data_IF_590634694868
#
_entry.id   IF_590634694868
#
_cell.length_a   1.000
_cell.length_b   1.000
_cell.length_c   1.000
_cell.angle_alpha   90.00
_cell.angle_beta   90.00
_cell.angle_gamma   90.00
#
_symmetry.space_group_name_H-M   'P 1'
#
loop_
_entity.id
_entity.type
_entity.pdbx_description
1 polymer ?
#
# COMPACT_ATOMS: atom_id res chain seq x y z
N UNK A 1 8.95 11.45 -23.42
CA UNK A 1 9.59 10.60 -23.18
C UNK A 1 9.29 9.82 -21.43
N UNK A 2 9.22 10.80 -20.53
CA UNK A 2 9.49 10.18 -19.46
C UNK A 2 8.26 9.26 -18.70
N UNK A 3 6.61 9.27 -19.02
CA UNK A 3 5.95 8.75 -18.90
C UNK A 3 6.12 7.47 -19.32
N UNK A 4 6.64 6.60 -20.19
CA UNK A 4 7.31 5.83 -21.07
C UNK A 4 8.20 4.79 -20.07
N UNK A 5 8.94 5.93 -19.35
CA UNK A 5 10.11 5.26 -18.49
C UNK A 5 9.36 4.76 -16.84
N UNK A 6 8.10 5.44 -16.55
CA UNK A 6 7.64 5.13 -15.26
C UNK A 6 6.89 3.75 -15.62
N UNK A 7 6.08 4.08 -16.76
CA UNK A 7 5.28 2.84 -17.31
C UNK A 7 6.52 1.33 -17.21
N UNK A 8 7.77 1.86 -17.88
CA UNK A 8 8.72 0.60 -17.81
C UNK A 8 9.30 0.12 -16.67
N UNK A 9 9.54 1.00 -15.74
CA UNK A 9 10.05 0.73 -14.32
C UNK A 9 8.36 -0.20 -13.43
N UNK A 10 7.19 0.31 -14.20
CA UNK A 10 5.88 -0.23 -13.48
C UNK A 10 5.75 -1.62 -13.85
N UNK A 11 6.11 -1.79 -15.45
CA UNK A 11 5.99 -3.47 -15.71
C UNK A 11 7.16 -4.35 -14.87
N UNK A 12 8.62 -3.80 -14.94
CA UNK A 12 9.36 -4.47 -14.31
C UNK A 12 9.01 -5.02 -13.07
N UNK A 13 8.31 -4.25 -12.18
CA UNK A 13 7.75 -3.71 -10.77
C UNK A 13 6.68 -5.52 -10.66
N UNK A 14 5.37 -5.23 -12.03
CA UNK A 14 4.29 -5.53 -12.31
C UNK A 14 5.09 -7.64 -12.16
N UNK A 15 5.66 -7.72 -13.33
CA UNK A 15 6.18 -8.85 -13.71
C UNK A 15 7.15 -9.64 -12.79
N UNK A 16 8.39 -8.89 -12.04
CA UNK A 16 8.54 -9.35 -10.51
C UNK A 16 8.18 -9.66 -9.80
N UNK A 17 6.72 -8.91 -9.31
CA UNK A 17 5.47 -9.33 -7.87
C UNK A 17 5.14 -10.34 -8.74
N UNK A 18 4.74 -10.78 -10.22
CA UNK A 18 3.73 -12.04 -10.83
C UNK A 18 5.10 -13.18 -10.73
N UNK A 19 6.26 -12.99 -10.91
CA UNK A 19 7.31 -14.12 -10.62
C UNK A 19 7.26 -14.25 -9.21
N UNK A 20 7.34 -13.28 -8.09
CA UNK A 20 7.22 -13.59 -6.92
C UNK A 20 6.27 -14.65 -6.22
N UNK A 21 4.40 -14.10 -6.70
CA UNK A 21 3.81 -14.80 -6.29
C UNK A 21 3.68 -16.21 -7.31
N UNK A 22 4.40 -16.23 -8.30
CA UNK A 22 4.93 -17.53 -8.91
C UNK A 22 5.48 -18.88 -8.43
N UNK A 23 6.56 -17.97 -8.16
CA UNK A 23 7.82 -18.79 -7.30
C UNK A 23 7.07 -18.99 -5.41
N UNK A 24 5.95 -18.01 -4.81
CA UNK A 24 5.29 -19.04 -4.09
C UNK A 24 4.21 -20.27 -4.37
N UNK A 25 3.48 -19.94 -5.11
CA UNK A 25 2.08 -20.83 -5.54
C UNK A 25 2.73 -22.23 -6.27
N UNK A 26 3.36 -22.21 -7.40
CA UNK A 26 4.30 -22.72 -8.13
C UNK A 26 5.66 -23.22 -8.11
N UNK A 27 6.38 -22.34 -7.53
CA UNK A 27 8.15 -23.20 -7.29
C UNK A 27 8.31 -24.24 -6.53
N UNK A 28 7.48 -24.59 -5.66
CA UNK A 28 7.90 -25.76 -4.47
C UNK A 28 8.70 -26.68 -5.26
N UNK A 29 8.38 -27.34 -6.32
CA UNK A 29 9.08 -28.11 -7.28
C UNK A 29 10.53 -27.87 -7.53
N UNK A 30 10.96 -27.18 -7.58
CA UNK A 30 12.20 -26.60 -8.44
C UNK A 30 13.12 -26.40 -7.13
N UNK A 31 12.28 -25.33 -6.07
CA UNK A 31 12.90 -25.15 -4.98
C UNK A 31 12.79 -26.38 -3.94
N UNK A 32 12.62 -27.80 -4.11
CA UNK A 32 12.78 -29.09 -3.33
C UNK A 32 14.12 -29.55 -3.31
N UNK A 33 14.46 -28.73 -5.15
CA UNK A 33 15.60 -29.54 -5.55
C UNK A 33 16.80 -29.23 -4.96
N UNK A 34 16.77 -27.61 -4.25
CA UNK A 34 18.15 -27.11 -4.30
C UNK A 34 18.54 -26.93 -3.05
N UNK A 35 19.38 -28.14 -2.92
CA UNK A 35 19.88 -28.45 -1.31
C UNK A 35 20.47 -27.41 -0.09
N UNK A 36 20.90 -26.19 -0.51
CA UNK A 36 21.00 -25.46 0.39
C UNK A 36 19.63 -24.73 1.09
N UNK A 37 18.44 -25.24 0.97
CA UNK A 37 17.02 -24.86 1.11
C UNK A 37 16.97 -26.17 2.31
N UNK A 38 17.45 -26.67 2.93
CA UNK A 38 17.15 -28.60 3.74
C UNK A 38 16.64 -27.17 4.93
N UNK A 39 16.91 -26.31 5.39
CA UNK A 39 15.77 -25.69 6.46
C UNK A 39 14.18 -25.63 6.53
N UNK A 40 13.80 -25.82 5.79
CA UNK A 40 12.54 -25.91 5.10
C UNK A 40 11.77 -27.42 5.64
N UNK A 41 13.00 -28.48 5.30
CA UNK A 41 12.48 -29.78 5.74
C UNK A 41 11.51 -30.54 4.37
N UNK A 42 11.82 -29.72 3.27
CA UNK A 42 10.41 -30.08 2.13
C UNK A 42 9.13 -29.37 2.12
N UNK A 43 8.35 -28.74 3.56
CA UNK A 43 7.81 -28.43 3.50
C UNK A 43 7.14 -27.37 1.91
N UNK A 44 5.90 -27.51 1.50
CA UNK A 44 5.71 -27.04 0.52
C UNK A 44 5.43 -25.31 0.59
N UNK A 45 5.01 -25.05 2.20
CA UNK A 45 4.39 -23.87 2.16
C UNK A 45 5.74 -22.86 2.78
N UNK A 46 6.77 -23.38 3.54
CA UNK A 46 7.97 -22.65 3.90
C UNK A 46 9.03 -22.70 2.43
N UNK A 47 8.68 -23.88 1.69
CA UNK A 47 9.51 -23.25 0.19
C UNK A 47 9.06 -22.69 -0.50
N UNK A 48 7.72 -22.44 -0.33
CA UNK A 48 6.57 -20.98 -1.40
C UNK A 48 7.00 -19.93 -0.57
N UNK A 49 7.36 -19.56 0.67
CA UNK A 49 7.74 -17.94 1.29
C UNK A 49 8.87 -18.09 1.19
N UNK A 50 9.98 -19.12 0.85
CA UNK A 50 11.38 -18.79 1.02
C UNK A 50 11.71 -18.35 -0.88
N UNK A 51 11.04 -18.42 -1.85
CA UNK A 51 10.77 -18.18 -3.00
C UNK A 51 10.29 -16.58 -3.61
N UNK A 52 9.18 -16.40 -2.84
CA UNK A 52 8.52 -15.21 -2.54
C UNK A 52 9.61 -14.27 -2.31
N UNK A 53 9.90 -14.19 -1.04
CA UNK A 53 11.16 -13.87 -0.20
C UNK A 53 12.58 -12.77 -1.50
N UNK A 54 12.78 -14.13 -2.19
CA UNK A 54 13.83 -14.35 -3.30
C UNK A 54 14.01 -13.18 -4.54
N UNK A 55 12.84 -13.28 -4.86
CA UNK A 55 12.38 -12.65 -6.04
C UNK A 55 12.09 -11.13 -5.62
N UNK A 56 11.54 -10.92 -4.39
CA UNK A 56 11.03 -9.67 -3.52
C UNK A 56 12.57 -9.09 -3.34
N UNK A 57 13.57 -9.83 -2.69
CA UNK A 57 14.84 -9.08 -2.68
C UNK A 57 15.60 -8.96 -3.60
N UNK A 58 15.58 -9.33 -4.65
CA UNK A 58 16.33 -9.17 -6.07
C UNK A 58 15.54 -7.79 -6.36
N UNK A 59 14.41 -7.56 -6.56
CA UNK A 59 13.81 -6.23 -7.02
C UNK A 59 14.34 -5.06 -5.92
N UNK A 60 14.24 -5.54 -4.85
CA UNK A 60 14.28 -4.35 -3.56
C UNK A 60 15.46 -3.97 -3.99
N UNK A 61 16.58 -4.92 -4.38
CA UNK A 61 17.84 -4.44 -4.11
C UNK A 61 18.08 -3.25 -5.64
N UNK A 62 17.37 -4.18 -7.11
CA UNK A 62 17.57 -3.25 -8.07
C UNK A 62 17.09 -2.28 -7.95
N UNK A 63 15.82 -1.71 -7.21
CA UNK A 63 14.82 -0.29 -7.28
C UNK A 63 15.88 0.35 -6.06
N UNK A 64 16.76 -0.20 -5.03
CA UNK A 64 17.20 0.46 -4.04
C UNK A 64 18.64 0.75 -4.27
N UNK A 65 19.42 0.09 -5.87
CA UNK A 65 20.49 0.66 -6.39
C UNK A 65 19.84 1.78 -7.26
N UNK A 66 18.63 1.97 -7.61
CA UNK A 66 18.35 2.76 -9.02
C UNK A 66 17.98 4.18 -8.13
N UNK A 67 17.40 3.73 -6.91
CA UNK A 67 17.20 4.81 -5.92
C UNK A 67 18.66 5.86 -5.64
N UNK A 68 19.39 4.78 -5.03
CA UNK A 68 21.01 5.67 -4.72
C UNK A 68 21.85 6.46 -5.37
N UNK A 69 21.35 5.41 -6.80
CA UNK A 69 22.02 6.31 -8.35
C UNK A 69 21.06 7.45 -8.41
N UNK A 70 20.10 7.53 -8.41
CA UNK A 70 19.38 8.58 -9.19
C UNK A 70 18.98 9.98 -7.91
N UNK A 71 19.18 9.52 -6.59
CA UNK A 71 18.66 10.14 -5.93
C UNK A 71 19.80 11.74 -5.78
N UNK A 72 18.57 12.84 -5.50
CA UNK A 72 19.26 14.32 -6.06
C UNK A 72 19.32 14.69 -7.65
N UNK A 73 18.86 13.83 -8.17
CA UNK A 73 18.62 14.20 -9.57
C UNK A 73 17.86 15.60 -9.67
N UNK A 74 17.99 16.60 -9.82
CA UNK A 74 17.46 17.67 -10.11
C UNK A 74 16.92 18.52 -11.52
N UNK A 75 18.36 18.01 -12.43
CA UNK A 75 18.32 18.48 -13.65
C UNK A 75 17.83 17.41 -15.13
N UNK A 76 17.30 17.91 -16.13
CA UNK A 76 17.09 17.49 -16.67
C UNK A 76 18.31 16.83 -17.70
N UNK A 77 19.59 16.84 -17.31
CA UNK A 77 20.63 16.84 -17.83
C UNK A 77 21.43 16.96 -17.46
N UNK A 78 22.32 15.59 -17.24
CA UNK A 78 23.57 14.55 -16.38
C UNK A 78 23.49 13.54 -16.57
N UNK A 79 24.77 13.06 -16.10
CA UNK A 79 24.72 11.54 -16.01
C UNK A 79 23.36 10.59 -14.95
N UNK A 80 23.14 11.14 -13.94
CA UNK A 80 21.85 10.63 -13.12
C UNK A 80 20.40 10.57 -14.13
N UNK A 81 20.50 11.26 -14.83
CA UNK A 81 19.05 11.13 -15.76
C UNK A 81 19.67 10.20 -17.04
N UNK A 82 20.52 10.78 -17.54
CA UNK A 82 20.74 9.32 -18.33
C UNK A 82 20.85 8.03 -17.78
N UNK A 83 21.37 7.57 -16.92
CA UNK A 83 20.82 6.41 -16.47
C UNK A 83 19.78 5.83 -15.77
N UNK A 84 18.94 7.00 -15.50
CA UNK A 84 17.59 6.85 -15.11
C UNK A 84 17.04 6.37 -16.34
N UNK A 85 16.96 7.42 -17.71
CA UNK A 85 16.50 7.23 -18.89
C UNK A 85 16.94 5.76 -19.65
N UNK A 86 17.99 5.87 -19.60
CA UNK A 86 19.06 5.40 -20.60
C UNK A 86 19.23 3.98 -19.95
N UNK A 87 20.44 3.17 -20.51
CA UNK A 87 21.59 1.99 -20.38
C UNK A 87 20.31 0.40 -19.74
N UNK A 88 19.23 0.87 -20.76
CA UNK A 88 17.91 -0.35 -20.56
C UNK A 88 18.49 -1.87 -20.87
N UNK A 89 19.87 -2.05 -21.67
CA UNK A 89 20.49 -3.19 -22.39
C UNK A 89 21.78 -3.47 -20.88
N UNK A 90 21.83 -2.74 -19.80
CA UNK A 90 22.40 -2.78 -18.39
C UNK A 90 21.66 -3.49 -17.55
N UNK A 91 20.82 -2.32 -17.48
CA UNK A 91 19.33 -2.92 -16.25
C UNK A 91 18.61 -3.87 -15.86
N UNK A 92 18.29 -4.48 -17.50
CA UNK A 92 17.22 -5.58 -17.32
C UNK A 92 18.54 -6.86 -17.34
N UNK A 93 19.51 -7.15 -17.44
CA UNK A 93 20.57 -8.22 -16.88
C UNK A 93 21.14 -8.15 -15.67
N UNK A 94 21.02 -6.84 -15.61
CA UNK A 94 21.48 -6.32 -13.48
C UNK A 94 19.82 -6.79 -12.93
N UNK A 95 18.70 -6.57 -13.28
CA UNK A 95 17.85 -7.43 -12.70
C UNK A 95 17.55 -8.47 -12.56
N UNK A 96 17.69 -9.23 -13.42
CA UNK A 96 17.77 -10.54 -13.70
C UNK A 96 18.80 -11.39 -12.91
N UNK A 97 20.21 -11.26 -13.15
CA UNK A 97 21.12 -11.49 -11.97
C UNK A 97 21.42 -10.92 -10.77
N UNK A 98 20.24 -9.91 -10.32
CA UNK A 98 20.15 -9.41 -8.53
C UNK A 98 18.93 -10.89 -8.21
N UNK A 99 17.63 -11.15 -8.95
CA UNK A 99 17.02 -12.07 -8.78
C UNK A 99 17.91 -13.25 -8.55
N UNK A 100 18.63 -14.26 -9.62
CA UNK A 100 19.15 -15.28 -9.62
C UNK A 100 20.28 -15.26 -8.56
N UNK A 101 21.20 -14.19 -8.11
CA UNK A 101 21.79 -14.28 -6.72
C UNK A 101 21.10 -14.17 -5.69
N UNK A 102 19.83 -13.78 -5.53
CA UNK A 102 19.22 -13.93 -4.74
C UNK A 102 18.42 -15.01 -3.99
N UNK A 103 18.91 -16.38 -5.30
CA UNK A 103 18.15 -17.85 -5.23
C UNK A 103 19.76 -18.39 -4.56
N UNK A 104 20.68 -17.81 -4.46
CA UNK A 104 22.03 -18.86 -4.27
C UNK A 104 22.58 -18.32 -2.44
N UNK A 105 21.41 -17.11 -1.90
CA UNK A 105 21.73 -16.68 -0.25
C UNK A 105 21.05 -17.87 0.34
N UNK A 106 21.93 -18.06 1.50
CA UNK A 106 21.36 -19.02 2.96
C UNK A 106 20.25 -18.77 3.15
N UNK A 107 19.61 -19.45 4.12
CA UNK A 107 18.34 -19.51 4.29
C UNK A 107 18.10 -18.17 5.79
N UNK A 108 18.86 -18.15 6.43
CA UNK A 108 19.41 -17.14 7.34
C UNK A 108 19.41 -15.80 6.99
N UNK A 109 19.85 -15.48 5.83
CA UNK A 109 19.61 -13.50 5.07
C UNK A 109 18.58 -13.75 4.81
N UNK A 110 18.22 -14.46 3.81
CA UNK A 110 16.72 -14.80 3.45
C UNK A 110 15.36 -14.49 4.79
N UNK A 111 15.75 -15.08 5.98
CA UNK A 111 14.95 -14.54 7.24
C UNK A 111 15.41 -13.08 7.89
N UNK A 112 16.53 -13.10 7.80
CA UNK A 112 16.78 -11.36 8.08
C UNK A 112 16.06 -10.12 7.17
N UNK A 113 16.23 -10.94 5.80
CA UNK A 113 15.63 -9.87 4.80
C UNK A 113 14.07 -9.48 5.24
N UNK A 114 13.15 -11.15 5.39
CA UNK A 114 12.12 -10.82 5.86
C UNK A 114 11.83 -10.04 6.83
N UNK A 115 12.94 -9.80 7.87
CA UNK A 115 12.63 -8.95 9.31
C UNK A 115 13.01 -7.24 8.88
N UNK A 116 13.55 -7.06 7.72
CA UNK A 116 13.82 -5.57 6.99
C UNK A 116 12.72 -5.54 6.40
N UNK A 117 12.29 -6.36 5.51
CA UNK A 117 11.14 -6.09 4.74
C UNK A 117 9.34 -5.56 5.53
N UNK A 118 9.34 -6.06 6.86
CA UNK A 118 8.41 -6.05 7.81
C UNK A 118 8.32 -4.39 8.11
N UNK A 119 9.66 -3.49 8.65
CA UNK A 119 9.99 -2.43 7.87
C UNK A 119 9.54 -1.67 7.21
N UNK A 120 10.10 -2.17 6.22
CA UNK A 120 10.24 -1.34 4.68
C UNK A 120 8.57 -1.40 3.83
N UNK A 121 7.80 -2.23 4.40
CA UNK A 121 5.99 -2.61 4.42
C UNK A 121 5.92 -1.57 5.02
N UNK A 122 6.25 -1.34 6.09
CA UNK A 122 5.40 -0.11 7.00
C UNK A 122 5.83 1.21 6.40
N UNK A 123 7.17 1.31 6.17
CA UNK A 123 7.27 2.71 5.31
C UNK A 123 6.39 2.84 4.28
N UNK A 124 6.00 1.89 2.98
CA UNK A 124 5.86 1.86 1.80
C UNK A 124 4.06 2.49 2.35
N UNK A 125 3.54 1.78 3.36
CA UNK A 125 2.01 2.18 3.95
C UNK A 125 2.39 3.42 4.05
N UNK A 126 3.14 4.31 5.12
CA UNK A 126 2.73 5.72 5.28
C UNK A 126 3.17 6.32 4.06
N UNK A 127 4.23 6.03 2.74
CA UNK A 127 3.77 6.89 1.59
C UNK A 127 2.65 6.40 1.16
N UNK A 128 1.99 5.28 1.09
CA UNK A 128 0.91 5.31 0.49
C UNK A 128 -0.78 6.31 1.03
N UNK A 129 -0.37 6.57 2.32
CA UNK A 129 -1.21 7.26 3.66
C UNK A 129 -0.82 8.62 3.00
N UNK A 130 0.15 8.96 3.01
CA UNK A 130 0.64 10.68 2.43
C UNK A 130 0.14 11.03 0.99
N UNK A 131 0.58 9.93 0.37
CA UNK A 131 0.06 10.22 -1.52
C UNK A 131 -1.49 10.30 -1.32
N UNK A 132 -2.60 9.33 -0.68
CA UNK A 132 -4.21 9.44 -0.89
C UNK A 132 -4.44 10.65 0.12
N UNK A 133 -4.01 10.70 1.10
CA UNK A 133 -4.40 12.15 1.79
C UNK A 133 -3.78 13.46 0.66
N UNK A 134 -2.89 13.50 -0.03
CA UNK A 134 -2.69 14.58 -0.93
C UNK A 134 -3.38 14.21 -2.27
N UNK A 135 -3.68 13.45 -2.38
CA UNK A 135 -5.11 12.99 -3.55
C UNK A 135 -6.20 13.78 -2.99
N UNK A 136 -6.22 13.41 -1.97
CA UNK A 136 -7.99 14.24 -1.30
C UNK A 136 -7.69 15.42 -1.09
N UNK A 137 -6.97 15.78 -0.90
CA UNK A 137 -6.90 17.61 -0.63
C UNK A 137 -6.62 17.83 -2.44
N UNK A 138 -5.94 17.41 -2.99
CA UNK A 138 -5.90 17.80 -4.34
C UNK A 138 -7.52 18.04 -4.74
N UNK A 139 -8.10 16.63 -5.33
CA UNK A 139 -10.18 16.26 -4.98
C UNK A 139 -10.28 17.52 -4.63
N UNK A 140 -10.10 17.99 -3.45
CA UNK A 140 -10.91 19.16 -2.66
C UNK A 140 -10.94 20.23 -2.94
N UNK A 141 -9.45 20.71 -3.01
CA UNK A 141 -9.28 22.44 -4.17
C UNK A 141 -9.43 22.70 -5.19
N UNK A 142 -9.08 21.47 -5.96
CA UNK A 142 -10.08 21.25 -7.23
C UNK A 142 -11.83 21.76 -7.26
N UNK A 143 -12.02 21.38 -6.27
CA UNK A 143 -13.83 21.45 -5.77
C UNK A 143 -14.12 23.05 -5.62
N UNK A 144 -13.19 23.49 -4.54
CA UNK A 144 -13.34 24.39 -4.04
C UNK A 144 -12.27 25.51 -4.04
N UNK A 145 -11.42 25.97 -5.48
CA UNK A 145 -10.43 26.66 -5.11
C UNK A 145 -11.51 28.10 -5.28
N UNK A 146 -10.65 29.35 -5.31
CA UNK A 146 -10.98 30.58 -5.26
C UNK A 146 -11.73 31.22 -6.53
N UNK A 147 -11.19 30.31 -7.52
CA UNK A 147 -11.50 30.64 -9.43
C UNK A 147 -12.33 29.05 -9.79
N UNK A 148 -13.48 28.53 -8.21
CA UNK A 148 -14.25 27.75 -9.46
C UNK A 148 -15.16 28.12 -9.43
N UNK A 149 -16.40 27.97 -10.93
CA UNK A 149 -17.42 27.65 -11.45
C UNK A 149 -18.32 27.28 -10.70
N UNK A 150 -19.51 27.75 -10.51
CA UNK A 150 -20.34 27.97 -9.85
C UNK A 150 -20.95 25.79 -10.13
N UNK A 151 -20.47 25.01 -10.78
CA UNK A 151 -20.72 23.78 -11.64
C UNK A 151 -19.80 23.02 -10.47
N UNK A 152 -18.40 23.58 -10.52
CA UNK A 152 -17.66 22.88 -9.32
C UNK A 152 -17.77 22.69 -7.90
N UNK A 153 -18.39 23.94 -7.48
CA UNK A 153 -19.27 23.74 -6.11
C UNK A 153 -20.17 23.03 -6.17
N UNK A 154 -21.20 22.52 -6.98
CA UNK A 154 -22.10 21.81 -6.81
C UNK A 154 -21.59 20.50 -6.99
N UNK A 155 -20.63 20.39 -8.02
CA UNK A 155 -19.96 18.57 -7.72
C UNK A 155 -19.47 18.46 -6.70
N UNK A 156 -18.73 19.17 -6.00
CA UNK A 156 -17.42 19.13 -4.78
C UNK A 156 -18.70 19.10 -3.58
N UNK A 157 -19.81 19.70 -3.56
CA UNK A 157 -21.11 19.01 -2.27
C UNK A 157 -21.41 17.53 -2.94
N UNK A 158 -21.91 17.72 -3.79
CA UNK A 158 -22.26 16.26 -4.23
C UNK A 158 -21.30 14.87 -3.67
N UNK A 159 -19.73 15.36 -4.13
CA UNK A 159 -18.77 13.91 -3.89
C UNK A 159 -18.37 14.41 -2.25
N UNK A 160 -19.05 15.76 -1.64
CA UNK A 160 -18.63 15.65 0.27
C UNK A 160 -20.00 15.06 0.34
N UNK A 161 -21.02 15.41 0.34
CA UNK A 161 -22.08 14.40 0.92
C UNK A 161 -22.16 12.58 0.89
N UNK A 162 -21.95 12.39 -0.94
CA UNK A 162 -22.14 11.16 -1.35
C UNK A 162 -20.53 10.35 -0.32
N UNK A 163 -19.67 10.74 -0.90
CA UNK A 163 -18.61 10.03 0.22
C UNK A 163 -19.05 9.83 2.07
N UNK A 164 -19.23 10.86 2.53
CA UNK A 164 -19.63 10.59 3.86
C UNK A 164 -20.65 9.50 4.05
N UNK A 165 -21.83 9.64 3.08
CA UNK A 165 -23.14 8.78 3.03
C UNK A 165 -22.70 6.96 2.76
N UNK A 166 -21.31 7.09 1.64
CA UNK A 166 -21.04 5.86 1.94
C UNK A 166 -19.81 5.18 2.79
N UNK A 167 -19.19 6.42 3.83
CA UNK A 167 -18.74 5.91 4.56
C UNK A 167 -19.34 5.33 5.68
N UNK A 168 -20.47 6.16 6.52
CA UNK A 168 -21.52 5.54 6.86
C UNK A 168 -22.52 4.32 6.72
N UNK A 169 -22.73 4.47 5.56
CA UNK A 169 -23.27 3.44 5.22
C UNK A 169 -22.48 1.61 5.02
N UNK A 170 -21.24 2.12 4.88
CA UNK A 170 -20.07 0.73 4.25
C UNK A 170 -19.95 0.50 6.19
N UNK A 171 -19.50 1.31 7.15
CA UNK A 171 -19.68 1.03 8.48
C UNK A 171 -20.89 0.15 9.03
N UNK A 172 -22.09 0.56 8.81
CA UNK A 172 -23.12 0.14 9.18
C UNK A 172 -23.23 -1.88 8.64
N UNK A 173 -22.93 -1.90 7.07
CA UNK A 173 -22.91 -2.89 6.26
C UNK A 173 -21.26 -3.56 7.63
N UNK A 174 -20.74 -3.20 7.66
CA UNK A 174 -19.90 -4.08 8.37
C UNK A 174 -20.02 -4.37 9.57
N UNK A 175 -20.27 -3.87 10.37
CA UNK A 175 -21.49 -4.00 11.67
C UNK A 175 -22.72 -4.89 11.32
N UNK A 176 -23.17 -5.02 10.52
CA UNK A 176 -24.59 -5.86 10.37
C UNK A 176 -24.08 -7.48 9.81
N UNK A 177 -23.30 -7.19 9.10
CA UNK A 177 -21.95 -8.10 8.67
C UNK A 177 -21.42 -9.38 8.99
N UNK A 178 -20.24 -8.40 10.09
CA UNK A 178 -19.35 -9.10 10.79
C UNK A 178 -18.98 -9.04 11.90
N UNK A 179 -20.20 -7.94 12.73
CA UNK A 179 -19.66 -7.31 14.14
C UNK A 179 -21.68 -7.81 14.84
N UNK A 180 -22.44 -7.86 14.14
CA UNK A 180 -23.88 -8.15 14.94
C UNK A 180 -24.16 -9.33 15.93
N UNK A 181 -22.88 -10.41 15.89
CA UNK A 181 -22.96 -11.39 17.05
C UNK A 181 -21.76 -10.83 17.90
N UNK A 182 -22.57 -10.87 19.32
CA UNK A 182 -21.10 -10.37 20.38
C UNK A 182 -20.40 -11.49 20.66
N UNK A 183 -20.66 -12.76 20.10
CA UNK A 183 -19.56 -13.66 19.81
C UNK A 183 -18.25 -13.49 19.17
N UNK A 184 -18.54 -12.38 18.26
CA UNK A 184 -17.50 -11.91 17.80
C UNK A 184 -16.19 -10.66 18.30
N UNK A 185 -16.02 -10.57 19.09
CA UNK A 185 -15.31 -9.73 20.14
C UNK A 185 -14.35 -8.68 18.97
N UNK A 186 -13.34 -9.78 18.40
CA UNK A 186 -12.72 -8.52 17.25
C UNK A 186 -13.27 -7.76 16.54
N UNK A 187 -14.37 -8.43 16.02
CA UNK A 187 -15.17 -7.46 14.76
C UNK A 187 -15.64 -6.26 15.29
N UNK A 188 -16.08 -6.97 16.41
CA UNK A 188 -17.15 -5.80 17.21
C UNK A 188 -16.33 -4.29 17.78
N UNK A 189 -15.09 -4.62 17.94
CA UNK A 189 -14.13 -3.82 18.67
C UNK A 189 -13.69 -3.07 17.56
N UNK A 190 -13.57 -3.46 15.90
CA UNK A 190 -12.81 -2.97 15.06
C UNK A 190 -13.19 -2.11 14.62
N UNK A 191 -14.90 -2.71 14.20
CA UNK A 191 -16.07 -2.20 13.44
C UNK A 191 -16.30 -0.76 14.56
N UNK A 192 -16.01 -0.40 15.76
CA UNK A 192 -16.81 0.15 17.08
C UNK A 192 -16.02 1.03 17.12
N UNK A 193 -14.05 0.81 16.68
CA UNK A 193 -13.37 2.12 16.59
C UNK A 193 -13.61 2.57 15.70
N UNK A 194 -13.66 2.02 14.62
CA UNK A 194 -13.70 2.53 12.83
C UNK A 194 -14.83 3.91 12.98
N UNK A 195 -15.76 3.66 13.69
CA UNK A 195 -17.28 4.49 13.58
C UNK A 195 -16.66 5.24 14.73
N UNK A 196 -16.25 5.48 15.67
CA UNK A 196 -15.55 6.19 16.86
C UNK A 196 -14.32 7.53 16.26
N UNK A 197 -13.55 6.49 14.98
CA UNK A 197 -12.84 7.60 14.64
C UNK A 197 -13.61 8.59 13.12
N UNK A 198 -14.31 8.01 12.84
CA UNK A 198 -15.39 8.28 11.60
C UNK A 198 -16.05 9.31 12.34
N UNK A 199 -16.48 9.63 13.57
CA UNK A 199 -17.22 10.16 14.31
C UNK A 199 -16.25 11.69 14.44
N UNK A 200 -15.18 11.23 14.90
CA UNK A 200 -14.03 12.08 15.47
C UNK A 200 -13.45 13.26 14.40
N UNK A 201 -13.11 12.66 13.11
CA UNK A 201 -12.50 13.16 11.73
C UNK A 201 -13.51 14.18 11.23
N UNK A 202 -15.34 13.52 11.27
CA UNK A 202 -16.32 14.42 10.79
C UNK A 202 -16.13 15.78 11.77
N UNK A 203 -16.35 15.55 13.08
CA UNK A 203 -16.41 16.60 14.00
C UNK A 203 -15.20 17.26 14.14
N UNK A 204 -14.14 16.91 13.87
CA UNK A 204 -12.95 17.51 13.61
C UNK A 204 -12.88 18.41 12.68
N UNK A 205 -13.72 18.02 11.09
CA UNK A 205 -13.90 19.08 9.74
C UNK A 205 -15.26 19.99 9.75
N UNK A 206 -16.15 19.65 10.78
CA UNK A 206 -17.00 20.64 10.78
C UNK A 206 -16.90 22.03 12.00
N UNK A 207 -16.17 21.65 12.98
CA UNK A 207 -14.89 22.59 13.66
C UNK A 207 -14.75 23.49 12.94
N UNK A 208 -13.47 22.45 11.86
CA UNK A 208 -12.49 23.84 10.86
C UNK A 208 -13.07 24.97 10.25
N UNK A 209 -12.33 26.60 10.40
CA UNK A 209 -13.18 27.18 9.84
C UNK A 209 -12.18 27.45 8.43
N UNK A 210 -12.01 26.06 8.05
CA UNK A 210 -11.39 26.22 6.45
C UNK A 210 -12.32 25.27 5.58
N UNK A 211 -13.57 25.96 4.93
CA UNK A 211 -14.37 25.66 4.15
C UNK A 211 -14.34 24.85 3.20
N UNK A 212 -13.21 24.73 2.85
CA UNK A 212 -12.91 23.31 2.03
C UNK A 212 -12.35 22.09 2.50
N UNK A 213 -13.12 21.49 3.63
CA UNK A 213 -12.83 20.62 4.70
C UNK A 213 -13.54 19.28 4.34
N UNK A 214 -14.86 19.68 4.17
CA UNK A 214 -16.29 18.34 3.90
C UNK A 214 -15.81 17.21 3.15
N UNK A 215 -15.66 17.69 2.21
CA UNK A 215 -14.82 16.64 1.13
C UNK A 215 -13.84 15.52 1.61
N UNK A 216 -12.85 15.52 2.17
CA UNK A 216 -11.65 15.15 3.19
C UNK A 216 -12.50 14.40 4.16
N UNK A 217 -13.42 14.77 5.07
CA UNK A 217 -13.64 13.34 5.87
C UNK A 217 -14.33 12.35 5.57
N UNK A 218 -15.33 12.42 4.52
CA UNK A 218 -15.92 11.57 3.53
C UNK A 218 -15.04 10.64 2.89
N UNK A 219 -14.22 10.91 1.93
CA UNK A 219 -13.04 9.90 1.69
C UNK A 219 -12.12 9.39 1.97
N UNK A 220 -11.90 10.16 3.90
CA UNK A 220 -10.85 9.55 4.50
C UNK A 220 -11.83 8.44 5.33
N UNK A 221 -13.34 8.68 5.13
CA UNK A 221 -13.54 7.81 6.11
C UNK A 221 -14.05 6.48 5.54
N UNK A 222 -14.16 6.54 3.96
CA UNK A 222 -14.17 5.82 3.03
C UNK A 222 -13.02 4.61 3.45
N UNK A 223 -12.04 5.78 3.18
CA UNK A 223 -10.44 4.65 3.37
C UNK A 223 -10.55 3.75 4.51
N UNK A 224 -10.56 3.98 5.69
CA UNK A 224 -10.29 3.49 6.80
C UNK A 224 -11.23 2.80 6.85
N UNK A 225 -12.58 2.64 6.77
CA UNK A 225 -13.67 1.61 6.29
C UNK A 225 -12.95 0.41 5.99
N UNK A 226 -12.26 0.53 4.68
CA UNK A 226 -11.35 -0.28 3.94
C UNK A 226 -10.76 -0.92 4.76
N UNK A 227 -9.63 -0.40 5.53
CA UNK A 227 -8.99 -1.04 6.40
C UNK A 227 -9.49 -1.74 7.20
N UNK A 228 -10.43 -1.62 8.08
CA UNK A 228 -11.11 -2.28 8.99
C UNK A 228 -11.60 -3.27 8.17
N UNK A 229 -12.31 -3.17 7.01
CA UNK A 229 -12.71 -4.45 6.26
C UNK A 229 -11.75 -5.56 6.10
N UNK A 230 -10.62 -4.87 5.66
CA UNK A 230 -9.23 -5.67 4.82
C UNK A 230 -9.07 -6.37 6.39
N UNK A 231 -8.73 -5.82 7.52
CA UNK A 231 -8.02 -6.26 8.82
C UNK A 231 -9.18 -7.26 9.22
N UNK A 232 -10.27 -7.30 9.26
CA UNK A 232 -11.57 -8.03 9.66
C UNK A 232 -11.28 -9.85 8.64
N UNK A 233 -11.27 -9.12 7.40
CA UNK A 233 -10.82 -10.47 6.31
C UNK A 233 -9.74 -10.91 6.75
N UNK A 234 -8.76 -10.16 7.54
CA UNK A 234 -7.30 -10.70 7.57
C UNK A 234 -7.09 -11.72 8.44
N UNK A 235 -8.49 -12.12 9.38
CA UNK A 235 -8.58 -12.87 10.70
C UNK A 235 -8.32 -14.34 10.47
N UNK A 236 -7.33 -15.33 10.80
CA UNK A 236 -7.41 -16.95 10.49
C UNK A 236 -8.71 -17.35 10.94
N UNK A 237 -8.86 -18.22 9.43
CA UNK A 237 -9.82 -19.24 10.05
C UNK A 237 -9.33 -20.14 11.38
N UNK A 238 -10.44 -20.68 12.24
CA UNK A 238 -10.99 -21.34 13.00
C UNK A 238 -10.28 -21.55 14.18
N UNK A 239 -10.03 -19.91 14.70
CA UNK A 239 -9.36 -19.47 15.67
C UNK A 239 -10.43 -18.76 16.70
N UNK A 240 -11.55 -18.15 16.38
CA UNK A 240 -13.09 -17.60 17.09
C UNK A 240 -13.71 -16.73 16.83
N UNK A 241 -13.40 -15.87 15.25
CA UNK A 241 -14.25 -15.63 14.57
C UNK A 241 -13.88 -14.80 13.09
N UNK A 242 -14.66 -15.02 12.14
CA UNK A 242 -14.99 -14.13 10.85
C UNK A 242 -16.54 -14.82 9.75
N UNK A 243 -17.50 -14.47 10.34
CA UNK A 243 -18.69 -14.45 9.98
C UNK A 243 -19.85 -14.02 9.73
N UNK A 244 -20.88 -13.74 8.75
CA UNK A 244 -21.39 -14.94 7.71
C UNK A 244 -21.03 -14.76 6.14
N UNK A 245 -20.39 -16.28 5.82
CA UNK A 245 -19.67 -15.94 4.76
C UNK A 245 -18.31 -17.22 5.15
N UNK A 246 -18.61 -17.85 6.28
CA UNK A 246 -17.99 -19.00 6.87
C UNK A 246 -18.51 -20.34 6.30
N UNK A 247 -18.17 -20.62 4.85
CA UNK A 247 -18.20 -21.99 4.72
C UNK A 247 -17.53 -23.12 4.68
N UNK A 248 -17.64 -23.90 5.52
CA UNK A 248 -17.38 -25.66 5.25
C UNK A 248 -17.19 -25.50 3.37
N UNK A 249 -16.10 -25.78 3.28
CA UNK A 249 -15.79 -26.39 1.94
C UNK A 249 -16.80 -26.78 1.12
N UNK A 250 -17.14 -26.35 -0.65
CA UNK A 250 -16.18 -26.66 -2.07
C UNK A 250 -15.59 -25.89 -2.75
N UNK A 251 -15.18 -26.53 -3.94
CA UNK A 251 -14.46 -25.38 -4.87
C UNK A 251 -14.44 -24.46 -5.38
N UNK A 252 -15.98 -23.92 -5.38
CA UNK A 252 -16.44 -22.35 -5.72
C UNK A 252 -15.97 -21.30 -4.86
N UNK A 253 -15.07 -21.53 -3.68
CA UNK A 253 -14.16 -20.62 -2.69
C UNK A 253 -12.92 -20.34 -2.90
N UNK A 254 -12.06 -21.40 -3.63
CA UNK A 254 -10.81 -21.28 -4.03
C UNK A 254 -10.87 -20.23 -5.37
N UNK A 255 -11.89 -19.98 -6.43
CA UNK A 255 -12.07 -19.36 -7.33
C UNK A 255 -12.55 -17.98 -6.34
N UNK A 256 -12.91 -17.73 -5.60
CA UNK A 256 -13.59 -16.42 -5.15
C UNK A 256 -12.19 -16.27 -4.45
N UNK A 257 -11.52 -16.91 -3.74
CA UNK A 257 -10.32 -16.29 -2.72
C UNK A 257 -9.15 -15.95 -3.64
N UNK A 258 -9.02 -16.71 -4.67
CA UNK A 258 -7.50 -16.33 -6.12
C UNK A 258 -8.36 -15.02 -6.63
N UNK A 259 -9.52 -15.06 -6.75
CA UNK A 259 -10.16 -13.51 -7.46
C UNK A 259 -9.96 -12.47 -6.34
N UNK A 260 -10.41 -12.53 -5.11
CA UNK A 260 -9.89 -11.43 -4.30
C UNK A 260 -8.32 -11.02 -4.18
N UNK A 261 -7.72 -12.37 -4.40
CA UNK A 261 -5.89 -12.00 -4.22
C UNK A 261 -5.65 -11.06 -5.32
N UNK A 262 -6.13 -11.80 -6.49
CA UNK A 262 -5.84 -10.66 -7.89
C UNK A 262 -6.09 -9.55 -7.73
N UNK A 263 -7.29 -9.01 -7.11
CA UNK A 263 -7.60 -7.72 -6.99
C UNK A 263 -6.90 -7.45 -6.27
N UNK A 264 -6.41 -7.47 -5.22
CA UNK A 264 -6.06 -7.01 -3.69
C UNK A 264 -4.47 -6.78 -3.97
N UNK A 265 -3.47 -8.08 -4.83
CA UNK A 265 -2.74 -7.59 -5.28
C UNK A 265 -2.42 -6.61 -6.99
N UNK A 266 -3.74 -6.59 -7.54
CA UNK A 266 -3.20 -5.27 -8.48
C UNK A 266 -3.90 -4.12 -7.85
N UNK A 267 -4.49 -3.73 -6.90
CA UNK A 267 -4.90 -2.54 -5.85
C UNK A 267 -3.52 -2.15 -5.33
N UNK A 268 -2.35 -3.26 -4.97
CA UNK A 268 -1.33 -3.00 -4.52
C UNK A 268 0.07 -2.17 -5.31
N UNK A 269 -0.33 -3.25 -6.57
CA UNK A 269 0.38 -2.44 -7.84
C UNK A 269 -0.04 -1.23 -8.13
N UNK A 270 -1.15 -1.14 -8.19
CA UNK A 270 -2.00 0.13 -8.81
C UNK A 270 -1.45 1.59 -8.00
N UNK A 271 -1.80 1.06 -6.66
CA UNK A 271 -1.06 1.70 -5.33
C UNK A 271 0.70 2.35 -5.50
N UNK A 272 1.12 1.19 -5.74
CA UNK A 272 2.84 1.02 -5.74
C UNK A 272 3.13 2.71 -7.24
N UNK A 273 2.35 2.28 -8.26
CA UNK A 273 2.70 2.89 -9.40
C UNK A 273 1.84 4.49 -8.78
N UNK A 274 0.80 4.70 -8.45
CA UNK A 274 0.38 5.82 -8.24
C UNK A 274 1.14 7.09 -7.40
N UNK A 275 1.76 5.98 -6.23
CA UNK A 275 2.41 6.90 -5.11
C UNK A 275 3.73 7.48 -6.06
N UNK A 276 4.54 6.61 -6.37
CA UNK A 276 5.55 6.80 -6.98
C UNK A 276 5.82 7.74 -8.01
N UNK A 277 4.10 8.00 -8.78
CA UNK A 277 4.15 9.28 -9.44
C UNK A 277 4.09 10.83 -9.31
N UNK A 278 3.47 10.22 -7.58
CA UNK A 278 3.18 11.01 -6.31
C UNK A 278 4.39 11.95 -5.78
N UNK A 279 5.69 12.08 -6.31
CA UNK A 279 6.83 12.81 -5.68
C UNK A 279 6.64 13.73 -5.46
N UNK A 280 5.72 14.62 -6.11
CA UNK A 280 5.43 16.04 -5.71
C UNK A 280 4.97 16.37 -4.04
N UNK A 281 4.05 15.33 -3.94
CA UNK A 281 3.42 15.66 -2.47
C UNK A 281 4.39 15.34 -1.17
N UNK A 282 5.72 14.81 -1.90
CA UNK A 282 6.81 14.33 -0.69
C UNK A 282 7.63 15.61 -1.05
N UNK A 283 7.98 16.80 -1.90
CA UNK A 283 8.94 17.33 -1.96
C UNK A 283 8.58 18.48 -0.94
N UNK A 284 9.19 18.41 0.25
CA UNK A 284 8.96 19.85 1.39
C UNK A 284 9.24 21.12 1.00
N UNK A 285 10.16 21.75 0.36
CA UNK A 285 10.54 22.53 -0.19
C UNK A 285 11.53 22.48 -1.30
N UNK A 286 11.07 23.14 -2.69
CA UNK A 286 11.76 23.91 -3.47
C UNK A 286 10.71 24.08 -5.12
N UNK A 287 9.92 25.53 -4.46
CA UNK A 287 8.73 25.83 -5.61
C UNK A 287 10.47 26.70 -6.44
N UNK A 288 10.95 26.23 -7.57
CA UNK A 288 11.17 26.88 -8.93
C UNK A 288 10.73 25.84 -9.48
N UNK A 289 9.99 26.60 -10.61
CA UNK A 289 9.65 25.72 -12.00
C UNK A 289 10.66 26.61 -12.61
N UNK A 290 11.87 25.60 -12.77
CA UNK A 290 12.80 25.94 -13.93
C UNK A 290 12.22 25.22 -14.79
N UNK A 291 12.27 25.34 -16.12
CA UNK A 291 11.76 24.37 -17.14
C UNK A 291 12.60 22.90 -17.63
N UNK A 292 14.25 23.02 -16.77
CA UNK A 292 15.19 22.63 -17.13
C UNK A 292 14.97 21.50 -16.07
N UNK A 293 13.64 21.42 -14.73
CA UNK A 293 13.53 20.22 -13.68
C UNK A 293 13.40 18.89 -14.18
N UNK A 294 13.91 17.87 -13.63
CA UNK A 294 13.07 16.78 -13.86
C UNK A 294 11.37 16.60 -13.30
N UNK A 295 10.81 15.96 -13.88
CA UNK A 295 9.00 15.88 -14.03
C UNK A 295 8.79 15.11 -12.55
N UNK A 296 9.30 14.31 -12.10
CA UNK A 296 9.21 13.92 -10.45
C UNK A 296 10.43 13.73 -10.16
N UNK A 297 10.70 13.54 -8.45
CA UNK A 297 12.11 12.50 -8.02
C UNK A 297 12.24 11.47 -8.30
N UNK A 298 13.01 11.35 -9.38
CA UNK A 298 13.76 9.79 -9.83
C UNK A 298 13.81 9.21 -8.37
N UNK A 299 14.77 9.75 -7.39
CA UNK A 299 15.35 8.56 -6.13
C UNK A 299 14.24 8.87 -5.39
N UNK A 300 13.42 9.10 -5.56
CA UNK A 300 11.52 9.75 -4.44
C UNK A 300 10.89 8.02 -4.86
N UNK A 301 10.55 8.01 -6.45
CA UNK A 301 9.85 7.37 -7.32
C UNK A 301 10.92 5.50 -6.97
N UNK A 302 12.44 5.51 -7.46
CA UNK A 302 12.67 3.98 -7.14
C UNK A 302 12.63 3.59 -5.71
N UNK A 303 12.65 4.69 -4.46
CA UNK A 303 12.35 4.66 -3.16
C UNK A 303 11.07 3.85 -2.65
N UNK A 304 10.17 3.92 -3.33
CA UNK A 304 8.72 3.97 -3.28
C UNK A 304 8.38 2.63 -3.65
N UNK A 305 8.94 2.17 -5.02
CA UNK A 305 9.11 0.65 -5.46
C UNK A 305 10.14 -0.29 -4.66
N UNK A 306 11.21 0.40 -4.24
CA UNK A 306 11.99 -0.63 -3.75
C UNK A 306 11.18 -0.91 -2.18
N UNK A 307 10.41 -0.18 -1.43
CA UNK A 307 9.16 -0.24 -0.28
C UNK A 307 8.38 -0.94 -0.85
N UNK A 308 7.60 -1.06 -1.60
CA UNK A 308 6.43 -1.44 -2.28
C UNK A 308 7.00 -2.97 -2.37
N UNK A 309 7.98 -3.37 -3.30
CA UNK A 309 8.72 -4.71 -2.97
C UNK A 309 8.71 -5.86 -2.06
N UNK A 310 9.04 -5.23 -0.89
CA UNK A 310 9.07 -5.53 0.55
C UNK A 310 8.26 -5.56 1.29
N UNK A 311 6.55 -4.70 1.03
CA UNK A 311 5.49 -4.54 1.25
C UNK A 311 4.75 -6.20 0.55
N UNK A 312 4.74 -5.63 -0.74
CA UNK A 312 4.69 -6.83 -1.82
C UNK A 312 5.17 -8.65 -1.19
N UNK A 313 6.06 -8.74 -0.67
CA UNK A 313 6.98 -10.14 -0.23
C UNK A 313 6.07 -10.45 1.14
N UNK A 314 5.82 -8.73 2.02
CA UNK A 314 5.25 -9.48 3.21
C UNK A 314 3.77 -9.88 3.03
N UNK A 315 2.74 -9.76 2.20
CA UNK A 315 1.33 -9.61 1.86
C UNK A 315 1.86 -11.36 0.99
N UNK A 316 2.45 -11.53 0.26
CA UNK A 316 2.50 -12.97 -0.12
C UNK A 316 3.22 -14.11 0.54
N UNK A 317 3.63 -13.64 1.87
CA UNK A 317 3.55 -14.28 3.06
C UNK A 317 3.05 -14.14 4.65
N UNK A 318 1.55 -13.81 3.99
CA UNK A 318 1.19 -13.53 5.54
C UNK A 318 1.73 -12.70 6.87
N UNK A 319 2.49 -11.85 6.15
CA UNK A 319 3.02 -11.37 7.71
C UNK A 319 3.79 -11.78 8.23
N UNK A 320 4.16 -13.37 8.44
CA UNK A 320 4.93 -14.65 8.68
C UNK A 320 6.09 -14.57 8.44
N UNK A 321 6.96 -14.77 8.64
CA UNK A 321 8.14 -14.80 8.07
C UNK A 321 8.75 -16.33 8.56
N UNK A 322 8.28 -17.11 9.24
CA UNK A 322 8.79 -17.84 10.36
C UNK A 322 7.75 -19.41 10.44
N UNK A 323 6.44 -19.21 9.92
CA UNK A 323 5.38 -19.93 10.18
C UNK A 323 4.07 -19.94 9.02
N UNK A 324 4.95 -19.72 7.52
CA UNK A 324 3.64 -19.27 6.48
C UNK A 324 2.30 -20.44 6.67
N UNK A 325 1.33 -19.66 6.01
CA UNK A 325 0.36 -20.82 5.63
C UNK A 325 0.19 -20.54 4.13
N UNK A 326 -0.82 -22.17 3.90
CA UNK A 326 -0.71 -22.44 2.58
C UNK A 326 -2.12 -21.79 2.20
N UNK A 327 -1.78 -21.33 0.40
CA UNK A 327 -2.80 -20.71 -0.24
C UNK A 327 -3.71 -19.44 0.68
N UNK A 328 -3.24 -18.90 1.47
CA UNK A 328 -3.88 -17.58 2.02
C UNK A 328 -2.80 -16.47 1.69
N UNK A 329 -3.61 -14.95 1.42
CA UNK A 329 -2.36 -13.96 1.11
C UNK A 329 -3.20 -13.28 2.65
N UNK A 330 -2.37 -12.72 3.10
CA UNK A 330 -2.92 -11.49 4.09
C UNK A 330 -3.53 -12.26 5.06
N UNK A 331 -3.13 -13.06 5.34
CA UNK A 331 -4.53 -14.04 6.49
C UNK A 331 -3.26 -14.05 7.45
N UNK A 332 -3.49 -13.89 8.42
CA UNK A 332 -2.88 -13.92 9.98
C UNK A 332 -3.20 -12.73 11.04
N UNK A 333 -3.10 -13.31 12.19
CA UNK A 333 -3.27 -11.70 13.72
C UNK A 333 -2.54 -10.98 12.94
N UNK A 334 -1.14 -11.06 12.10
CA UNK A 334 -0.20 -10.12 12.24
C UNK A 334 -0.42 -9.22 11.29
N UNK A 335 -1.46 -9.78 10.23
CA UNK A 335 -2.12 -8.80 8.75
C UNK A 335 -3.30 -8.06 9.65
N UNK A 336 -3.87 -8.79 10.57
CA UNK A 336 -5.47 -8.02 11.29
C UNK A 336 -4.71 -6.71 11.72
N UNK A 337 -4.07 -7.02 12.97
CA UNK A 337 -3.29 -5.92 13.88
C UNK A 337 -2.69 -4.62 13.08
N UNK A 338 -2.25 -5.03 11.79
CA UNK A 338 -1.20 -3.88 11.01
C UNK A 338 -2.23 -3.24 10.55
N UNK A 339 -2.79 -3.90 9.98
CA UNK A 339 -4.40 -3.15 8.99
C UNK A 339 -4.98 -1.93 10.27
N UNK A 340 -5.47 -2.78 11.39
CA UNK A 340 -6.15 -2.03 12.46
C UNK A 340 -5.51 -0.85 13.20
N UNK A 341 -3.92 -1.15 12.82
CA UNK A 341 -3.02 0.02 13.79
C UNK A 341 -2.76 0.62 12.77
N UNK A 342 -2.62 0.80 12.00
CA UNK A 342 -2.56 1.55 10.71
C UNK A 342 -3.94 2.76 10.04
N UNK A 343 -5.12 1.89 10.59
CA UNK A 343 -5.85 3.03 10.42
C UNK A 343 -6.18 3.66 11.45
N UNK A 344 -6.00 3.81 12.74
CA UNK A 344 -5.61 4.52 14.14
C UNK A 344 -4.68 5.60 13.35
N UNK A 345 -3.52 5.03 12.87
CA UNK A 345 -2.44 6.06 12.66
C UNK A 345 -2.56 6.92 11.25
N UNK A 346 -3.63 6.48 10.55
CA UNK A 346 -4.44 7.00 9.49
C UNK A 346 -5.14 8.33 9.53
N UNK A 347 -6.04 7.82 10.60
CA UNK A 347 -6.98 8.94 11.27
C UNK A 347 -6.14 9.54 12.31
N UNK A 348 -5.23 9.21 12.90
CA UNK A 348 -4.45 10.49 13.56
C UNK A 348 -3.36 11.52 12.66
N UNK A 349 -3.31 10.87 11.94
CA UNK A 349 -2.42 11.78 11.02
C UNK A 349 -3.35 12.91 9.67
N UNK A 350 -4.51 12.38 9.68
CA UNK A 350 -5.46 13.26 8.99
C UNK A 350 -5.93 14.30 10.21
N UNK A 351 -6.26 13.71 11.22
CA UNK A 351 -6.67 15.28 12.38
C UNK A 351 -5.37 16.34 12.81
N UNK A 352 -4.87 15.71 12.59
CA UNK A 352 -3.33 16.39 12.69
C UNK A 352 -2.81 17.45 11.95
N UNK A 353 -2.97 17.26 10.71
CA UNK A 353 -3.00 17.53 9.53
C UNK A 353 -3.95 18.91 9.68
N UNK A 354 -5.25 18.21 9.27
CA UNK A 354 -6.59 19.36 9.94
C UNK A 354 -6.88 20.31 10.45
N UNK A 355 -5.90 19.79 12.08
CA UNK A 355 -5.88 21.09 13.16
C UNK A 355 -4.95 21.81 12.61
N UNK A 356 -3.57 22.07 12.20
CA UNK A 356 -2.35 22.48 11.50
C UNK A 356 -3.00 23.47 10.68
N UNK A 357 -3.86 22.89 9.65
CA UNK A 357 -4.57 23.72 8.57
C UNK A 357 -5.36 24.98 9.41
N UNK A 358 -6.24 24.35 10.01
CA UNK A 358 -7.23 25.56 11.33
C UNK A 358 -6.31 26.01 11.78
N UNK A 359 -5.55 26.27 11.79
CA UNK A 359 -4.40 26.90 12.76
C UNK A 359 -3.58 28.50 11.69
N UNK A 360 -3.58 27.51 11.09
CA UNK A 360 -2.84 28.77 9.90
C UNK A 360 -3.58 29.26 9.41
N UNK A 361 -5.33 28.82 9.57
CA UNK A 361 -6.16 29.83 8.58
C UNK A 361 -6.52 30.82 9.71
N UNK A 362 -6.49 30.27 10.57
CA UNK A 362 -7.06 31.25 11.82
C UNK A 362 -6.33 32.64 12.16
N UNK A 363 -4.72 32.53 12.11
CA UNK A 363 -3.71 33.25 12.13
C UNK A 363 -3.92 34.08 11.04
N UNK A 364 -4.29 33.75 10.02
CA UNK A 364 -4.85 35.19 8.67
C UNK A 364 -5.74 35.89 8.91
N UNK A 365 -7.04 35.14 9.70
CA UNK A 365 -8.23 35.95 9.49
C UNK A 365 -8.65 36.72 11.12
N UNK A 366 -7.41 36.66 11.91
CA UNK A 366 -7.70 37.67 13.13
C UNK A 366 -6.09 38.36 13.58
#
# INVERSE_FOLDING_TARGET
>A
MTRILTYAYGSIFLVTSLLSWAARDFGYTTLKAMKWLRGCNGEEVCLGAQGALRVSLGCFIFYFIMFVSTAGASTRTGHREEFHSGCWFLKIPMMVVLIVVSFLLPINMIYIYGLIAHFGAGIFLIFQLVSIITFIQMVNDWCYSDTSSDKRCIIGGILAVGSNLLACGSIIFLFIWYAERTSCKPNYIFTGVTLALFGLMSGATHRSKAKATYLNSGFMGVYITFLCWSAIKSEPHGGRCMERGGTDTPPKVHLLTVVSFAIGFGAMIFATFSTGVDSKSFQFKIKEHRDDNVPYGYGFFHLVFATASMYSAMLLVNWNTKNPTKFMIDVGWASTWIKFIYELFAAFIYIFILTRKNDEVTKMTG
#
